data_IF_247074061138
#
_entry.id   IF_247074061138
#
_cell.length_a   1.000
_cell.length_b   1.000
_cell.length_c   1.000
_cell.angle_alpha   90.00
_cell.angle_beta   90.00
_cell.angle_gamma   90.00
#
_symmetry.space_group_name_H-M   'P 1'
#
loop_
_entity.id
_entity.type
_entity.pdbx_description
1 polymer ?
#
# COMPACT_ATOMS: atom_id res chain seq x y z
N UNK A 1 -29.93 2.04 4.58
CA UNK A 1 -29.18 1.79 4.60
C UNK A 1 -28.52 1.83 3.73
N UNK A 2 -28.59 1.75 4.16
CA UNK A 2 -27.75 1.65 3.53
C UNK A 2 -26.47 1.40 3.27
N UNK A 3 -26.32 1.18 3.04
CA UNK A 3 -25.53 1.20 2.45
C UNK A 3 -25.03 0.23 2.90
N UNK A 4 -24.69 0.52 2.86
CA UNK A 4 -23.88 0.05 3.25
C UNK A 4 -23.27 -0.69 2.79
N UNK A 5 -23.54 -1.55 2.55
CA UNK A 5 -23.17 -2.99 2.48
C UNK A 5 -21.95 -2.69 1.62
N UNK A 6 -21.84 -1.68 0.79
CA UNK A 6 -20.99 -2.29 -0.12
C UNK A 6 -20.08 -2.23 0.51
N UNK A 7 -19.67 -2.28 1.56
CA UNK A 7 -17.88 -2.37 1.89
C UNK A 7 -18.16 -3.81 3.19
N UNK A 8 -18.22 -4.92 2.46
CA UNK A 8 -17.99 -6.18 3.20
C UNK A 8 -16.73 -6.18 3.48
N UNK A 9 -15.85 -5.20 2.97
CA UNK A 9 -14.38 -5.71 3.32
C UNK A 9 -13.70 -5.62 4.36
N UNK A 10 -12.80 -6.38 5.21
CA UNK A 10 -12.22 -6.35 6.13
C UNK A 10 -11.17 -5.64 6.13
N UNK A 11 -11.27 -4.48 6.87
CA UNK A 11 -10.74 -3.52 6.12
C UNK A 11 -9.22 -2.96 7.01
N UNK A 12 -9.53 -4.11 8.11
CA UNK A 12 -8.33 -3.44 8.92
C UNK A 12 -6.82 -4.58 8.45
N UNK A 13 -6.01 -3.56 8.60
CA UNK A 13 -4.81 -4.46 8.13
C UNK A 13 -3.66 -4.31 9.44
N UNK A 14 -2.99 -5.54 8.94
CA UNK A 14 -1.95 -5.58 10.49
C UNK A 14 -0.24 -5.22 9.97
N UNK A 15 0.57 -4.63 10.96
CA UNK A 15 1.76 -4.57 10.28
C UNK A 15 2.95 -5.30 10.99
N UNK A 16 3.95 -5.83 10.38
CA UNK A 16 4.31 -6.67 11.34
C UNK A 16 6.12 -6.15 10.92
N UNK A 17 6.74 -6.02 11.62
CA UNK A 17 8.20 -5.31 11.76
C UNK A 17 9.12 -6.51 11.92
N UNK A 18 10.28 -6.87 10.75
CA UNK A 18 11.30 -7.81 11.52
C UNK A 18 12.18 -6.85 11.61
N UNK A 19 13.15 -7.71 12.35
CA UNK A 19 14.55 -7.14 12.64
C UNK A 19 15.09 -6.92 11.56
N UNK A 20 15.37 -7.31 10.24
CA UNK A 20 16.17 -6.93 9.41
C UNK A 20 15.37 -5.93 7.75
N UNK A 21 14.44 -5.08 8.54
CA UNK A 21 14.46 -4.08 7.86
C UNK A 21 12.93 -4.34 7.17
N UNK A 22 12.18 -5.33 7.06
CA UNK A 22 11.54 -5.40 6.52
C UNK A 22 9.68 -5.59 7.48
N UNK A 23 9.06 -5.14 6.50
CA UNK A 23 7.45 -4.76 6.87
C UNK A 23 6.65 -5.70 6.04
N UNK A 24 5.66 -6.82 6.85
CA UNK A 24 5.06 -6.65 6.35
C UNK A 24 3.29 -6.80 6.89
N UNK A 25 2.87 -6.04 5.11
CA UNK A 25 1.20 -5.96 5.95
C UNK A 25 0.47 -6.71 5.27
N UNK A 26 -0.52 -7.29 5.94
CA UNK A 26 -1.33 -8.26 6.15
C UNK A 26 -3.04 -7.83 6.17
N UNK A 27 -3.09 -8.66 5.12
CA UNK A 27 -4.93 -7.75 5.05
C UNK A 27 -5.62 -9.54 5.48
N UNK A 28 -6.59 -8.60 6.07
CA UNK A 28 -8.02 -9.86 6.22
C UNK A 28 -8.66 -9.97 5.21
N UNK A 29 -8.77 -9.41 4.17
CA UNK A 29 -9.92 -9.79 3.20
C UNK A 29 -8.49 -10.01 1.83
N UNK A 30 -9.42 -11.20 1.42
CA UNK A 30 -8.15 -11.50 0.00
C UNK A 30 -8.36 -10.70 -0.99
N UNK A 31 -9.80 -10.63 -1.08
CA UNK A 31 -10.08 -9.81 -2.41
C UNK A 31 -10.22 -8.44 -2.13
N UNK A 32 -10.03 -7.88 -1.18
CA UNK A 32 -9.17 -6.33 -0.92
C UNK A 32 -8.03 -6.57 -0.81
N UNK A 33 -7.08 -7.49 -0.81
CA UNK A 33 -5.53 -7.65 -1.11
C UNK A 33 -5.42 -7.63 -2.75
N UNK A 34 -6.28 -8.49 -3.23
CA UNK A 34 -6.13 -8.60 -4.75
C UNK A 34 -6.39 -7.31 -5.27
N UNK A 35 -7.24 -6.70 -5.08
CA UNK A 35 -7.52 -5.50 -5.59
C UNK A 35 -6.19 -4.06 -5.70
N UNK A 36 -6.05 -4.53 -4.25
CA UNK A 36 -4.99 -3.21 -3.92
C UNK A 36 -3.81 -3.79 -4.78
N UNK A 37 -3.19 -4.94 -4.98
CA UNK A 37 -1.49 -5.30 -6.04
C UNK A 37 -2.14 -5.10 -7.20
N UNK A 38 -3.73 -5.75 -7.73
CA UNK A 38 -3.88 -5.74 -9.17
C UNK A 38 -3.74 -6.63 -9.96
N UNK A 39 -3.51 -6.65 -11.30
CA UNK A 39 -3.65 -7.99 -12.40
C UNK A 39 -2.08 -7.99 -12.13
N UNK A 40 -1.84 -9.28 -11.88
CA UNK A 40 -0.14 -9.73 -11.93
C UNK A 40 0.75 -8.80 -11.26
N UNK A 41 -0.06 -8.20 -10.10
CA UNK A 41 0.59 -7.36 -9.00
C UNK A 41 1.32 -6.17 -9.37
N UNK A 42 0.85 -5.59 -10.90
CA UNK A 42 1.18 -4.88 -11.56
C UNK A 42 1.49 -3.28 -10.30
N UNK A 43 -0.03 -2.90 -9.49
CA UNK A 43 0.17 -1.89 -9.13
C UNK A 43 1.46 -2.03 -7.85
N UNK A 44 1.96 -3.27 -7.30
CA UNK A 44 2.90 -3.02 -6.75
C UNK A 44 4.42 -3.13 -7.22
N UNK A 45 4.14 -3.13 -8.80
CA UNK A 45 5.47 -3.26 -9.59
C UNK A 45 5.53 -1.88 -9.78
N UNK A 46 4.38 -1.19 -9.89
CA UNK A 46 4.77 0.18 -10.23
C UNK A 46 5.38 1.20 -8.57
N UNK A 47 4.49 0.31 -7.79
CA UNK A 47 5.26 1.16 -6.60
C UNK A 47 6.63 0.88 -5.81
N UNK A 48 7.08 -0.67 -6.31
CA UNK A 48 8.19 -0.56 -6.17
C UNK A 48 9.31 0.44 -7.34
N UNK A 49 9.16 0.62 -8.45
CA UNK A 49 9.34 1.59 -9.16
C UNK A 49 9.68 3.10 -8.86
N UNK A 50 8.35 3.46 -8.46
CA UNK A 50 8.29 4.90 -7.88
C UNK A 50 9.57 4.93 -7.13
N UNK A 51 9.36 4.02 -5.97
CA UNK A 51 10.29 3.75 -4.31
C UNK A 51 11.47 3.62 -4.31
N UNK A 52 11.55 2.92 -4.96
CA UNK A 52 13.05 2.19 -5.58
C UNK A 52 13.20 0.99 -4.36
N UNK A 53 12.13 0.34 -4.10
CA UNK A 53 11.79 -0.72 -2.92
C UNK A 53 11.82 -2.31 -3.97
N UNK A 54 11.81 -3.18 -2.76
CA UNK A 54 11.76 -4.46 -2.94
C UNK A 54 10.56 -4.44 -2.45
N UNK A 55 9.21 -4.99 -3.14
CA UNK A 55 7.56 -5.24 -3.01
C UNK A 55 7.38 -6.74 -3.34
N UNK A 56 6.99 -7.26 -2.42
CA UNK A 56 5.77 -8.69 -3.06
C UNK A 56 4.83 -8.95 -2.39
N UNK A 57 3.90 -9.75 -3.05
CA UNK A 57 2.83 -10.15 -2.34
C UNK A 57 2.97 -11.36 -1.78
N UNK A 58 2.75 -12.29 -0.82
CA UNK A 58 2.89 -13.55 -0.45
C UNK A 58 1.85 -14.09 0.72
N UNK A 59 1.09 -15.23 -0.25
CA UNK A 59 -0.41 -15.39 0.59
C UNK A 59 -1.01 -13.60 0.86
N UNK A 60 -1.54 -13.58 1.95
CA UNK A 60 -2.38 -12.60 2.22
C UNK A 60 -1.26 -11.55 2.61
N UNK A 61 -0.60 -11.31 2.23
CA UNK A 61 0.60 -10.41 2.87
C UNK A 61 1.02 -9.46 2.03
N UNK A 62 1.30 -8.61 2.19
CA UNK A 62 2.49 -7.70 1.33
C UNK A 62 3.81 -7.41 2.06
N UNK A 63 5.13 -7.78 1.61
CA UNK A 63 6.29 -8.28 2.24
C UNK A 63 7.04 -6.32 1.66
N UNK A 64 7.55 -5.49 2.18
CA UNK A 64 8.27 -4.71 1.77
C UNK A 64 9.71 -4.96 2.55
N UNK A 65 10.86 -4.70 1.55
CA UNK A 65 11.93 -4.69 2.22
C UNK A 65 12.82 -3.38 1.72
N UNK A 66 13.39 -2.90 2.53
CA UNK A 66 13.85 -1.38 2.35
C UNK A 66 14.25 -0.94 3.39
N UNK A 67 14.80 -0.01 3.41
CA UNK A 67 15.36 0.84 4.77
C UNK A 67 13.65 1.17 5.72
N UNK A 68 14.19 1.93 6.79
CA UNK A 68 12.61 2.00 7.87
C UNK A 68 11.63 3.14 6.69
N UNK A 69 13.02 4.21 6.87
CA UNK A 69 12.28 5.45 5.94
C UNK A 69 11.15 4.80 4.55
N UNK A 70 12.15 3.94 3.41
CA UNK A 70 10.97 3.69 2.75
C UNK A 70 10.17 2.40 2.86
N UNK A 71 10.02 1.90 3.73
CA UNK A 71 9.57 1.29 4.27
C UNK A 71 7.70 1.94 5.13
N UNK A 72 7.79 2.89 5.87
CA UNK A 72 7.14 3.45 5.98
C UNK A 72 6.19 4.60 4.98
N UNK A 73 7.47 4.73 3.87
CA UNK A 73 6.68 5.59 2.65
C UNK A 73 5.73 4.31 1.92
N UNK A 74 6.38 3.84 1.46
CA UNK A 74 5.25 1.93 1.09
C UNK A 74 4.09 1.79 2.08
N UNK A 75 4.10 2.13 3.25
CA UNK A 75 3.70 1.22 3.78
C UNK A 75 2.44 2.37 3.76
N UNK A 76 2.42 3.92 4.07
CA UNK A 76 1.39 5.36 4.01
C UNK A 76 0.81 5.03 2.27
N UNK A 77 1.59 4.48 1.58
CA UNK A 77 1.05 4.54 0.04
C UNK A 77 0.49 3.29 -0.26
N UNK A 78 0.03 2.28 0.50
CA UNK A 78 -0.38 1.12 0.36
C UNK A 78 -1.64 1.46 1.14
N UNK A 79 -1.76 2.24 2.04
CA UNK A 79 -2.82 2.38 3.10
C UNK A 79 -3.93 3.71 2.08
N UNK A 80 -3.34 4.50 1.82
CA UNK A 80 -3.76 5.44 0.92
C UNK A 80 -4.25 4.69 -0.54
N UNK A 81 -3.96 3.62 -1.17
CA UNK A 81 -4.41 2.97 -2.28
C UNK A 81 -5.75 1.93 -1.39
N UNK A 82 -5.31 1.36 -0.48
CA UNK A 82 -6.85 0.59 -0.23
C UNK A 82 -7.61 1.01 0.11
N UNK A 83 -7.42 2.29 0.89
CA UNK A 83 -9.12 3.58 0.93
C UNK A 83 -9.28 3.92 -0.43
N UNK A 84 -8.75 3.98 -1.47
CA UNK A 84 -9.03 4.09 -3.14
C UNK A 84 -10.06 3.18 -3.42
N UNK A 85 -9.42 1.73 -3.30
CA UNK A 85 -10.06 0.63 -4.33
C UNK A 85 -11.66 0.59 -3.23
N UNK A 86 -11.72 0.73 -1.59
CA UNK A 86 -12.74 0.61 -1.26
C UNK A 86 -13.62 1.55 -1.59
N UNK A 87 -13.14 3.30 -1.45
CA UNK A 87 -13.78 3.82 -2.35
C UNK A 87 -14.31 4.08 -3.59
N UNK A 88 -13.49 3.75 -4.27
CA UNK A 88 -14.07 3.54 -5.78
C UNK A 88 -14.13 2.22 -6.41
N UNK A 89 -13.63 1.44 -6.00
CA UNK A 89 -13.72 -0.46 -6.61
C UNK A 89 -12.47 -0.33 -7.35
N UNK A 90 -11.60 0.51 -7.63
CA UNK A 90 -10.53 0.29 -8.38
C UNK A 90 -9.42 1.22 -8.24
N UNK A 91 -8.21 0.95 -8.74
CA UNK A 91 -6.87 1.75 -8.67
C UNK A 91 -6.28 2.02 -9.79
N UNK A 92 -6.37 3.55 -10.12
CA UNK A 92 -5.59 3.36 -11.76
C UNK A 92 -4.04 4.20 -10.95
N UNK A 93 -3.20 3.83 -12.10
CA UNK A 93 -1.89 4.03 -12.27
C UNK A 93 -1.89 5.62 -11.43
N UNK A 94 -2.36 6.85 -12.12
CA UNK A 94 -2.74 8.00 -11.05
C UNK A 94 -3.20 7.93 -9.36
N UNK A 95 -3.42 6.90 -9.22
CA UNK A 95 -3.48 6.78 -7.64
C UNK A 95 -2.30 5.86 -7.32
N UNK A 96 -1.72 5.08 -8.43
CA UNK A 96 -0.47 4.82 -7.35
C UNK A 96 0.59 5.73 -7.34
N UNK A 97 0.78 6.86 -8.12
CA UNK A 97 1.84 7.88 -8.26
C UNK A 97 1.18 9.16 -7.36
N UNK A 98 0.21 9.15 -7.31
CA UNK A 98 -0.01 10.02 -6.64
C UNK A 98 -0.04 9.66 -4.69
N UNK A 99 0.07 8.36 -4.22
CA UNK A 99 0.33 7.89 -3.46
C UNK A 99 1.67 8.28 -2.91
N UNK A 100 2.25 7.87 -3.97
CA UNK A 100 3.88 7.80 -3.54
C UNK A 100 4.30 9.21 -3.75
N UNK A 101 3.69 10.36 -4.58
CA UNK A 101 3.91 11.68 -4.52
C UNK A 101 3.80 12.52 -3.12
N UNK A 102 2.55 12.19 -2.62
CA UNK A 102 2.22 12.72 -1.60
C UNK A 102 2.79 12.51 -0.02
N UNK A 103 3.24 11.27 0.26
CA UNK A 103 4.09 11.04 1.37
C UNK A 103 5.57 11.75 1.14
N UNK A 104 6.27 11.43 -0.46
CA UNK A 104 7.51 11.60 -0.58
C UNK A 104 7.80 13.33 -0.82
N UNK A 105 6.59 14.11 -0.82
CA UNK A 105 6.56 15.80 -0.46
C UNK A 105 6.37 15.84 1.03
N UNK A 106 5.78 15.14 1.94
CA UNK A 106 6.09 15.36 3.11
C UNK A 106 7.76 14.77 3.61
N UNK A 107 8.03 14.04 3.16
CA UNK A 107 9.72 13.70 3.91
C UNK A 107 10.37 14.76 2.72
N UNK A 108 10.36 15.46 1.97
CA UNK A 108 11.23 16.41 1.47
C UNK A 108 11.24 17.32 2.47
N UNK A 109 9.76 17.51 2.84
CA UNK A 109 9.45 18.98 3.68
C UNK A 109 9.63 18.77 4.82
N UNK A 110 10.10 17.72 5.44
CA UNK A 110 10.42 17.48 6.79
C UNK A 110 11.78 17.87 7.17
N UNK A 111 12.61 17.34 5.42
CA UNK A 111 14.02 17.78 5.47
C UNK A 111 14.33 19.17 6.70
N UNK A 112 15.05 19.22 7.15
CA UNK A 112 15.50 20.25 7.85
C UNK A 112 15.18 21.59 7.36
N UNK A 113 14.94 22.74 7.03
CA UNK A 113 14.99 23.29 6.41
C UNK A 113 15.31 24.32 7.75
#
# INVERSE_FOLDING_TARGET
MKNLKQNNFKTELKFVYSDNNSLSIVFQDNDLLLGVVGEFNNNLKELEKLTNTSIYSRGNSILIKSDPKKNNLVKNAIQFLTNQFITNGNIEKKDIISSVNKFMICLLYTSPS
#
